data_IF_214817429419
#
_entry.id   IF_214817429419
#
_cell.length_a   1.000
_cell.length_b   1.000
_cell.length_c   1.000
_cell.angle_alpha   90.00
_cell.angle_beta   90.00
_cell.angle_gamma   90.00
#
_symmetry.space_group_name_H-M   'P 1'
#
loop_
_entity.id
_entity.type
_entity.pdbx_description
1 polymer ?
#
# COMPACT_ATOMS: atom_id res chain seq x y z
N UNK A 1 -39.00 40.84 13.68
CA UNK A 1 -38.39 41.28 14.91
C UNK A 1 -37.82 42.54 14.89
N UNK A 2 -38.25 43.64 16.21
CA UNK A 2 -37.85 44.80 16.08
C UNK A 2 -36.02 44.91 16.28
N UNK A 3 -36.12 45.77 14.82
CA UNK A 3 -34.40 46.33 14.92
C UNK A 3 -33.72 46.59 15.96
N UNK A 4 -33.21 45.81 17.14
CA UNK A 4 -32.77 46.70 18.20
C UNK A 4 -31.74 47.42 17.87
N UNK A 5 -32.41 48.63 18.41
CA UNK A 5 -31.79 50.11 18.27
C UNK A 5 -30.36 49.85 18.98
N UNK A 6 -29.14 50.67 18.70
CA UNK A 6 -27.74 50.59 19.38
C UNK A 6 -28.08 50.75 20.61
N UNK A 7 -28.11 50.71 21.45
CA UNK A 7 -28.34 51.81 23.30
C UNK A 7 -27.03 52.06 23.37
N UNK A 8 -27.19 53.24 23.53
CA UNK A 8 -25.93 54.35 23.32
C UNK A 8 -24.76 53.99 24.76
N UNK A 9 -26.22 53.70 26.07
CA UNK A 9 -25.40 53.48 27.29
C UNK A 9 -24.52 52.21 27.27
N UNK A 10 -24.97 51.43 26.60
CA UNK A 10 -24.21 50.05 26.53
C UNK A 10 -22.89 50.23 25.36
N UNK A 11 -23.29 50.55 24.43
CA UNK A 11 -22.32 50.79 23.29
C UNK A 11 -21.37 51.53 23.63
N UNK A 12 -21.38 52.67 24.75
CA UNK A 12 -20.26 53.30 25.34
C UNK A 12 -19.55 52.41 26.31
N UNK A 13 -20.10 51.29 26.94
CA UNK A 13 -19.48 50.57 28.19
C UNK A 13 -18.01 49.99 28.24
N UNK A 14 -17.38 50.30 26.78
CA UNK A 14 -16.03 49.62 26.76
C UNK A 14 -15.37 49.53 27.74
N UNK A 15 -15.00 50.54 28.81
CA UNK A 15 -13.91 50.77 29.98
C UNK A 15 -14.84 49.31 30.44
N UNK A 16 -16.20 49.70 31.11
CA UNK A 16 -16.04 48.36 32.04
C UNK A 16 -15.78 47.18 31.28
N UNK A 17 -16.27 46.99 30.04
CA UNK A 17 -16.23 45.81 28.98
C UNK A 17 -14.36 45.02 29.36
N UNK A 18 -13.97 45.98 29.39
CA UNK A 18 -12.54 45.83 28.99
C UNK A 18 -11.87 45.77 30.43
N UNK A 19 -12.28 46.36 31.40
CA UNK A 19 -12.19 45.75 32.77
C UNK A 19 -12.21 44.62 33.00
N UNK A 20 -13.37 43.76 33.00
CA UNK A 20 -13.73 42.69 33.11
C UNK A 20 -13.21 41.75 32.28
N UNK A 21 -12.82 41.93 31.15
CA UNK A 21 -12.15 40.80 30.58
C UNK A 21 -10.58 40.80 30.96
N UNK A 22 -9.91 42.10 31.13
CA UNK A 22 -8.25 41.91 31.95
C UNK A 22 -8.66 41.09 33.46
N UNK A 23 -9.59 41.55 34.31
CA UNK A 23 -9.49 40.48 34.93
C UNK A 23 -10.01 39.02 35.19
N UNK A 24 -10.73 38.73 34.35
CA UNK A 24 -10.85 37.34 33.78
C UNK A 24 -9.58 36.45 33.16
N UNK A 25 -9.21 37.32 32.39
CA UNK A 25 -7.45 37.26 31.74
C UNK A 25 -6.41 36.69 32.66
N UNK A 26 -6.43 37.56 33.62
CA UNK A 26 -5.69 37.52 35.18
C UNK A 26 -4.25 38.26 34.33
N UNK A 27 -4.06 38.27 33.09
CA UNK A 27 -2.65 39.21 32.53
C UNK A 27 -3.24 40.42 31.59
N UNK A 28 -3.59 41.91 31.95
CA UNK A 28 -3.68 42.82 31.41
C UNK A 28 -3.45 42.44 29.86
N UNK A 29 -1.94 41.95 29.45
CA UNK A 29 -1.57 41.69 27.89
C UNK A 29 -1.83 41.14 27.31
N UNK A 30 -2.81 40.23 27.80
CA UNK A 30 -3.26 39.32 27.04
C UNK A 30 -5.11 39.77 26.75
N UNK A 31 -5.10 40.57 26.89
CA UNK A 31 -6.68 41.77 26.09
C UNK A 31 -5.74 42.28 25.19
N UNK A 32 -6.48 42.50 24.01
CA UNK A 32 -5.81 43.33 23.00
C UNK A 32 -6.89 44.70 22.37
N UNK A 33 -6.69 44.73 21.35
CA UNK A 33 -7.97 45.98 20.80
C UNK A 33 -9.25 45.64 20.80
N UNK A 34 -10.45 46.38 21.00
CA UNK A 34 -11.26 46.67 20.89
C UNK A 34 -12.08 46.61 19.72
N UNK A 35 -12.47 45.18 19.04
CA UNK A 35 -12.72 44.75 17.72
C UNK A 35 -14.86 45.09 17.63
N UNK A 36 -15.10 46.05 18.39
CA UNK A 36 -16.47 45.97 18.85
C UNK A 36 -17.47 45.77 19.16
N UNK A 37 -19.24 46.07 18.93
CA UNK A 37 -20.18 45.47 19.30
C UNK A 37 -21.15 44.94 18.80
N UNK A 38 -21.62 43.76 19.58
CA UNK A 38 -22.55 42.86 18.58
C UNK A 38 -24.01 43.38 19.98
N UNK A 39 -25.75 43.59 19.12
CA UNK A 39 -26.50 43.90 19.75
C UNK A 39 -27.05 42.60 19.98
N UNK A 40 -26.78 41.43 21.19
CA UNK A 40 -28.03 40.24 21.31
C UNK A 40 -29.39 40.76 21.53
N UNK A 41 -29.33 41.75 21.59
CA UNK A 41 -31.17 41.96 21.71
C UNK A 41 -31.12 43.35 22.57
N UNK A 42 -33.03 43.19 22.85
CA UNK A 42 -32.92 44.30 23.54
C UNK A 42 -32.41 44.79 25.28
N UNK A 43 -31.45 45.90 24.88
CA UNK A 43 -30.76 46.18 26.14
C UNK A 43 -29.77 45.57 26.37
N UNK A 44 -29.43 44.91 25.73
CA UNK A 44 -28.20 43.40 26.07
C UNK A 44 -27.07 43.49 24.74
N UNK A 45 -25.64 43.66 25.13
CA UNK A 45 -24.65 44.03 23.69
C UNK A 45 -23.70 43.55 24.32
N UNK A 46 -22.89 42.80 23.36
CA UNK A 46 -21.21 42.22 23.69
C UNK A 46 -20.27 43.07 23.34
N UNK A 47 -19.66 43.27 23.86
CA UNK A 47 -18.00 43.64 23.67
C UNK A 47 -16.90 42.74 22.95
N UNK A 48 -16.13 43.27 22.20
CA UNK A 48 -15.28 42.05 21.53
C UNK A 48 -14.12 42.85 21.83
N UNK A 49 -12.76 42.20 22.19
CA UNK A 49 -11.68 42.00 22.13
C UNK A 49 -10.99 41.26 22.08
N UNK A 50 -9.40 41.24 21.22
CA UNK A 50 -8.96 40.55 20.18
C UNK A 50 -8.19 39.65 21.59
N UNK A 51 -7.98 38.74 21.52
CA UNK A 51 -7.29 37.60 22.33
C UNK A 51 -5.68 37.78 22.34
N UNK A 52 -4.72 38.15 23.03
CA UNK A 52 -3.16 38.23 22.92
C UNK A 52 -2.34 36.91 23.53
N UNK A 53 -3.49 36.09 24.07
CA UNK A 53 -2.83 35.14 24.69
C UNK A 53 -2.29 34.22 24.02
N UNK A 54 -1.08 33.52 23.93
CA UNK A 54 -0.30 33.04 23.04
C UNK A 54 -1.15 31.40 22.67
N UNK A 55 -2.33 30.75 23.52
CA UNK A 55 -2.85 29.68 22.92
C UNK A 55 -3.63 29.85 22.62
N UNK A 56 -4.10 31.14 22.41
CA UNK A 56 -5.87 31.84 22.19
C UNK A 56 -5.59 32.66 20.34
N UNK A 57 -4.87 32.09 19.68
CA UNK A 57 -4.64 32.89 18.38
C UNK A 57 -5.90 32.91 17.86
N UNK A 58 -6.40 34.01 17.10
CA UNK A 58 -8.28 34.31 16.96
C UNK A 58 -8.85 34.27 17.52
N UNK A 59 -8.97 33.92 18.65
CA UNK A 59 -9.82 33.85 20.13
C UNK A 59 -10.28 35.86 20.23
N UNK A 60 -11.44 35.56 20.86
CA UNK A 60 -11.68 37.23 21.56
C UNK A 60 -12.11 37.43 22.95
N UNK A 61 -12.02 37.92 23.74
CA UNK A 61 -12.95 38.52 24.99
C UNK A 61 -14.20 39.02 24.79
N UNK A 62 -15.27 38.49 24.95
CA UNK A 62 -16.57 38.91 24.87
C UNK A 62 -17.22 39.12 26.27
N UNK A 63 -17.74 40.25 26.29
CA UNK A 63 -18.16 40.84 27.43
C UNK A 63 -19.73 41.25 27.25
N UNK A 64 -20.61 40.61 27.91
CA UNK A 64 -21.78 41.05 27.57
C UNK A 64 -22.41 41.49 28.80
N UNK A 65 -22.86 43.41 28.76
CA UNK A 65 -23.61 44.24 29.23
C UNK A 65 -24.77 44.44 29.01
N UNK A 66 -25.86 44.97 29.83
CA UNK A 66 -26.91 44.97 29.86
C UNK A 66 -27.49 46.10 30.59
N UNK A 67 -28.76 47.05 30.66
CA UNK A 67 -29.01 47.77 31.28
C UNK A 67 -30.63 47.40 32.27
N UNK A 68 -31.00 47.76 32.85
CA UNK A 68 -32.22 48.17 33.07
C UNK A 68 -33.06 49.24 32.48
N UNK A 69 -34.70 49.10 32.32
CA UNK A 69 -35.73 50.06 31.29
C UNK A 69 -35.19 51.61 32.36
N UNK A 70 -34.98 52.56 31.33
CA UNK A 70 -34.38 53.76 31.79
C UNK A 70 -32.83 54.13 32.69
N UNK A 71 -32.54 53.11 33.33
CA UNK A 71 -31.62 52.84 33.79
C UNK A 71 -30.31 53.59 33.10
N UNK A 72 -29.28 54.19 33.52
CA UNK A 72 -28.25 55.11 32.71
C UNK A 72 -26.75 53.93 33.02
N UNK A 73 -26.66 53.06 34.21
CA UNK A 73 -25.87 52.27 34.07
C UNK A 73 -25.72 51.18 33.64
N UNK A 74 -24.48 50.87 33.13
CA UNK A 74 -24.78 49.28 32.12
C UNK A 74 -23.88 48.27 33.42
N UNK A 75 -24.33 47.17 33.11
CA UNK A 75 -24.49 45.65 33.92
C UNK A 75 -23.83 44.41 33.43
N UNK A 76 -23.02 43.71 34.20
CA UNK A 76 -22.24 42.95 33.36
C UNK A 76 -22.97 41.41 33.63
N UNK A 77 -23.27 40.69 32.80
CA UNK A 77 -23.94 39.68 32.40
C UNK A 77 -23.20 38.64 32.26
N UNK A 78 -22.12 38.55 31.36
CA UNK A 78 -21.22 36.83 31.37
C UNK A 78 -19.75 37.93 30.92
N UNK A 79 -18.93 37.21 31.07
CA UNK A 79 -17.42 37.57 30.15
C UNK A 79 -17.13 36.23 29.96
N UNK A 80 -16.37 35.75 28.39
CA UNK A 80 -16.04 34.72 27.86
C UNK A 80 -14.85 35.21 27.03
N UNK A 81 -14.26 33.54 26.67
CA UNK A 81 -13.41 33.78 25.88
C UNK A 81 -14.02 32.91 24.83
N UNK A 82 -13.96 33.44 23.67
CA UNK A 82 -14.83 32.61 22.58
C UNK A 82 -14.05 32.49 21.23
N UNK A 83 -14.20 31.31 20.27
CA UNK A 83 -13.58 31.42 18.79
C UNK A 83 -13.98 33.02 18.22
N UNK A 84 -13.00 33.37 17.48
CA UNK A 84 -13.20 34.26 16.54
C UNK A 84 -13.12 33.92 15.04
N UNK A 85 -13.26 34.32 14.28
CA UNK A 85 -13.18 33.84 12.72
C UNK A 85 -11.86 33.22 12.40
N UNK A 86 -10.98 33.83 13.10
CA UNK A 86 -9.30 32.90 12.81
C UNK A 86 -8.71 32.44 13.87
N UNK A 87 -9.92 31.66 14.75
CA UNK A 87 -9.26 30.78 15.75
C UNK A 87 -9.33 29.54 15.02
N UNK A 88 -7.52 29.20 15.51
CA UNK A 88 -7.84 27.57 15.61
C UNK A 88 -8.77 26.73 16.48
N UNK A 89 -9.28 26.11 16.23
CA UNK A 89 -10.20 25.06 16.46
C UNK A 89 -9.39 23.91 16.62
N UNK A 90 -9.96 22.80 17.91
CA UNK A 90 -9.96 21.45 17.92
C UNK A 90 -10.29 20.31 16.76
N UNK A 91 -9.91 19.47 16.65
CA UNK A 91 -10.39 18.52 15.45
C UNK A 91 -12.17 18.39 15.86
N UNK A 92 -12.75 17.47 15.58
CA UNK A 92 -14.21 17.34 16.09
C UNK A 92 -13.63 16.39 17.09
N UNK A 93 -14.58 16.05 17.93
CA UNK A 93 -14.59 14.97 19.06
C UNK A 93 -15.06 13.43 18.35
N UNK A 94 -14.28 12.83 18.38
CA UNK A 94 -14.93 11.10 18.11
C UNK A 94 -14.47 10.50 18.97
N UNK A 95 -16.09 9.52 18.90
CA UNK A 95 -16.23 8.72 20.22
C UNK A 95 -15.06 7.54 20.51
N UNK A 96 -14.64 7.06 21.52
CA UNK A 96 -13.86 6.09 21.25
C UNK A 96 -13.66 4.29 20.46
N UNK A 97 -14.83 4.60 20.24
CA UNK A 97 -14.92 3.30 19.20
C UNK A 97 -14.85 3.48 17.79
N UNK A 98 -14.89 4.47 17.74
CA UNK A 98 -14.35 5.29 16.19
C UNK A 98 -12.89 5.51 16.31
N UNK A 99 -12.25 5.42 17.56
CA UNK A 99 -11.03 6.07 17.32
C UNK A 99 -9.72 4.68 17.46
N UNK A 100 -10.10 3.45 17.46
CA UNK A 100 -10.22 2.37 17.45
C UNK A 100 -9.40 1.97 16.06
N UNK A 101 -7.86 1.84 15.91
CA UNK A 101 -7.02 1.64 14.55
C UNK A 101 -7.11 -0.20 14.58
N UNK A 102 -6.64 -0.51 13.35
CA UNK A 102 -5.78 -1.82 13.40
C UNK A 102 -4.61 -2.26 14.32
N UNK A 103 -4.88 -2.81 15.35
CA UNK A 103 -3.49 -3.00 16.32
C UNK A 103 -4.03 -2.98 17.49
N UNK A 104 -4.61 -1.48 17.67
CA UNK A 104 -5.03 -1.12 19.43
C UNK A 104 -5.30 -2.49 20.38
N UNK A 105 -5.56 -3.24 19.71
CA UNK A 105 -6.51 -4.78 20.09
C UNK A 105 -5.50 -5.63 20.93
N UNK A 106 -5.13 -5.86 22.35
CA UNK A 106 -4.07 -6.66 22.78
C UNK A 106 -5.01 -8.07 23.59
N UNK A 107 -4.17 -8.74 23.80
CA UNK A 107 -5.08 -10.31 24.19
C UNK A 107 -5.99 -10.31 25.31
N UNK A 108 -5.98 -9.38 25.96
CA UNK A 108 -7.04 -8.96 27.06
C UNK A 108 -8.24 -8.09 26.75
N UNK A 109 -8.03 -7.81 25.52
CA UNK A 109 -9.07 -6.73 25.00
C UNK A 109 -10.12 -7.32 24.54
N UNK A 110 -11.31 -7.09 24.86
CA UNK A 110 -12.66 -7.99 24.96
C UNK A 110 -13.22 -6.99 23.74
N UNK A 111 -13.60 -6.89 22.28
CA UNK A 111 -14.13 -5.99 21.39
C UNK A 111 -15.97 -6.19 21.61
N UNK A 112 -16.23 -4.81 21.43
CA UNK A 112 -17.49 -4.74 21.65
C UNK A 112 -18.53 -6.04 20.72
N UNK A 113 -19.45 -7.04 21.25
CA UNK A 113 -20.45 -7.35 19.95
C UNK A 113 -21.06 -6.11 19.18
N UNK A 114 -21.06 -6.57 17.95
CA UNK A 114 -21.75 -6.26 17.08
C UNK A 114 -22.77 -6.83 16.21
N UNK A 115 -23.61 -6.54 16.02
CA UNK A 115 -24.91 -7.38 15.54
C UNK A 115 -24.89 -7.83 14.35
N UNK A 116 -24.76 -6.29 13.43
CA UNK A 116 -24.88 -5.62 12.00
C UNK A 116 -23.79 -5.52 11.86
N UNK A 117 -22.74 -6.03 11.74
CA UNK A 117 -21.33 -5.82 10.96
C UNK A 117 -21.47 -6.55 9.40
N UNK A 118 -20.92 -5.33 9.25
CA UNK A 118 -21.01 -5.52 7.73
C UNK A 118 -20.45 -6.47 6.90
N UNK A 119 -19.35 -6.60 7.65
CA UNK A 119 -18.29 -7.78 6.98
C UNK A 119 -18.64 -9.20 7.65
N UNK A 120 -20.00 -9.58 8.11
CA UNK A 120 -20.16 -10.75 8.19
C UNK A 120 -21.07 -10.81 7.88
N UNK A 121 -21.66 -12.27 7.68
CA UNK A 121 -22.81 -12.93 7.26
C UNK A 121 -23.91 -14.29 8.01
N UNK A 122 -24.25 -14.59 8.45
CA UNK A 122 -24.88 -15.72 8.30
C UNK A 122 -23.96 -17.15 7.67
N UNK A 123 -23.26 -17.58 8.98
CA UNK A 123 -22.44 -19.44 8.17
C UNK A 123 -24.00 -20.27 7.56
N UNK A 124 -23.54 -20.84 6.83
CA UNK A 124 -24.38 -22.29 6.46
C UNK A 124 -24.34 -23.55 7.38
N UNK A 125 -25.98 -23.68 7.06
CA UNK A 125 -26.52 -24.78 8.13
C UNK A 125 -26.84 -26.07 7.50
N UNK A 126 -26.37 -26.73 7.50
CA UNK A 126 -26.80 -28.41 7.24
C UNK A 126 -28.17 -28.31 6.28
N UNK A 127 -27.82 -28.90 5.31
CA UNK A 127 -29.29 -28.62 4.95
C UNK A 127 -29.51 -30.54 4.48
N UNK A 128 -28.66 -31.32 4.53
CA UNK A 128 -28.78 -32.95 5.36
C UNK A 128 -28.62 -33.51 3.80
N UNK A 129 -28.75 -32.38 2.65
CA UNK A 129 -28.18 -32.97 1.34
C UNK A 129 -26.35 -33.17 1.53
N UNK A 130 -25.87 -34.23 0.99
CA UNK A 130 -24.15 -34.29 0.96
C UNK A 130 -23.92 -33.40 0.37
N UNK A 131 -23.94 -33.53 -0.97
CA UNK A 131 -23.49 -32.68 -2.25
C UNK A 131 -23.34 -30.95 -1.72
N UNK A 132 -24.37 -30.90 -1.22
CA UNK A 132 -24.04 -28.71 -0.83
C UNK A 132 -23.58 -28.97 0.58
N UNK A 133 -23.81 -30.03 1.76
CA UNK A 133 -23.02 -29.62 3.15
C UNK A 133 -21.76 -30.25 2.49
N UNK A 134 -20.79 -31.16 1.79
CA UNK A 134 -19.88 -31.29 1.44
C UNK A 134 -18.54 -30.09 1.26
N UNK A 135 -19.30 -29.41 0.22
CA UNK A 135 -18.89 -28.17 -0.57
C UNK A 135 -18.52 -26.86 0.65
N UNK A 136 -19.79 -26.92 1.07
CA UNK A 136 -20.02 -25.62 2.46
C UNK A 136 -19.16 -25.57 3.18
N UNK A 137 -19.02 -27.11 3.86
CA UNK A 137 -18.87 -27.50 5.20
C UNK A 137 -16.97 -27.63 5.17
N UNK A 138 -16.84 -28.81 4.37
CA UNK A 138 -15.53 -29.56 4.15
C UNK A 138 -15.04 -28.80 3.38
N UNK A 139 -15.22 -28.37 2.36
CA UNK A 139 -14.04 -27.33 1.66
C UNK A 139 -14.09 -26.17 1.80
N UNK A 140 -15.02 -25.17 2.03
CA UNK A 140 -14.88 -23.69 2.21
C UNK A 140 -15.16 -23.28 4.21
N UNK A 141 -15.59 -24.07 4.58
CA UNK A 141 -15.69 -24.25 6.20
C UNK A 141 -16.68 -22.97 6.51
N UNK A 142 -17.94 -23.31 6.79
CA UNK A 142 -19.04 -22.12 6.54
C UNK A 142 -19.97 -22.60 7.56
N UNK A 143 -19.67 -23.63 8.09
CA UNK A 143 -20.50 -24.17 8.64
C UNK A 143 -20.05 -23.97 10.51
N UNK A 144 -20.45 -22.15 11.00
CA UNK A 144 -19.98 -21.56 11.79
C UNK A 144 -21.19 -20.26 11.47
N UNK A 145 -21.38 -19.55 13.14
CA UNK A 145 -22.43 -18.88 13.62
C UNK A 145 -22.45 -17.63 12.09
N UNK A 146 -21.65 -17.20 12.71
CA UNK A 146 -20.84 -15.73 11.14
C UNK A 146 -19.58 -16.34 10.14
N UNK A 147 -19.79 -15.73 8.41
CA UNK A 147 -18.53 -16.35 8.09
C UNK A 147 -18.41 -14.64 7.64
N UNK A 148 -17.05 -14.46 6.70
CA UNK A 148 -16.88 -13.45 6.18
C UNK A 148 -17.70 -12.84 4.94
N UNK A 149 -18.43 -11.82 5.03
CA UNK A 149 -19.52 -11.45 3.80
C UNK A 149 -18.12 -11.57 2.80
N UNK A 150 -18.86 -11.05 1.49
CA UNK A 150 -18.05 -10.33 0.23
C UNK A 150 -17.03 -9.21 1.02
N UNK A 151 -17.99 -8.13 1.32
CA UNK A 151 -17.58 -6.96 1.52
C UNK A 151 -16.30 -7.28 2.45
N UNK A 152 -16.47 -7.85 3.39
CA UNK A 152 -14.76 -8.42 4.90
C UNK A 152 -14.20 -9.22 4.04
N UNK A 153 -14.08 -9.57 3.16
CA UNK A 153 -13.29 -10.45 2.45
C UNK A 153 -12.71 -9.84 1.51
N UNK A 154 -13.61 -8.69 0.81
CA UNK A 154 -12.81 -7.42 -0.13
C UNK A 154 -11.93 -6.57 0.53
N UNK A 155 -12.46 -5.98 1.51
CA UNK A 155 -11.29 -5.20 2.56
C UNK A 155 -10.48 -6.16 3.31
N UNK A 156 -10.41 -7.29 3.72
CA UNK A 156 -9.32 -7.81 4.31
C UNK A 156 -7.92 -8.17 2.87
N UNK A 157 -8.54 -8.79 1.61
CA UNK A 157 -7.41 -8.67 0.49
C UNK A 157 -7.28 -7.36 0.54
N UNK A 158 -7.64 -6.19 0.40
CA UNK A 158 -7.27 -4.69 0.06
C UNK A 158 -5.96 -4.74 1.05
N UNK A 159 -6.45 -4.67 2.15
CA UNK A 159 -6.02 -4.70 3.18
C UNK A 159 -4.44 -4.96 3.53
N UNK A 160 -4.33 -6.76 3.26
CA UNK A 160 -2.79 -7.33 2.71
C UNK A 160 -2.67 -7.26 1.93
N UNK A 161 -3.06 -6.81 0.35
CA UNK A 161 -2.75 -6.57 -0.74
C UNK A 161 -1.38 -5.20 -0.15
N UNK A 162 -2.15 -4.37 0.13
CA UNK A 162 -1.34 -3.35 0.42
C UNK A 162 -1.14 -3.00 1.37
N UNK A 163 -0.63 -3.83 2.38
CA UNK A 163 0.13 -4.61 3.64
C UNK A 163 1.70 -4.32 3.39
N UNK A 164 2.45 -4.95 4.46
CA UNK A 164 3.97 -5.11 4.49
C UNK A 164 4.16 -6.48 3.78
N UNK A 165 3.05 -7.04 3.41
CA UNK A 165 3.03 -8.36 2.90
C UNK A 165 2.11 -8.71 1.16
N UNK A 166 2.39 -7.21 0.80
CA UNK A 166 2.04 -7.10 -0.44
C UNK A 166 3.25 -7.50 -1.52
N UNK A 167 2.45 -7.31 -2.95
CA UNK A 167 3.87 -7.07 -3.60
C UNK A 167 4.77 -6.01 -4.06
N UNK A 168 4.07 -4.56 -3.21
CA UNK A 168 4.66 -3.88 -3.51
C UNK A 168 5.69 -3.25 -2.28
N UNK A 169 5.39 -4.29 -1.02
CA UNK A 169 6.45 -3.97 0.52
C UNK A 169 7.95 -4.07 -0.43
N UNK A 170 8.70 -3.29 0.35
CA UNK A 170 10.06 -2.70 0.17
C UNK A 170 10.51 -4.38 0.28
N UNK A 171 10.36 -5.22 0.96
CA UNK A 171 10.50 -6.67 1.10
C UNK A 171 10.63 -7.30 -0.51
N UNK A 172 9.00 -7.40 -1.04
CA UNK A 172 8.97 -7.62 -2.28
C UNK A 172 10.09 -7.17 -3.62
N UNK A 173 9.72 -5.51 -2.93
CA UNK A 173 11.02 -5.21 -4.34
C UNK A 173 12.07 -5.75 -4.19
N UNK A 174 12.75 -5.86 -3.40
CA UNK A 174 14.30 -6.53 -3.34
C UNK A 174 14.43 -7.67 -3.02
N UNK A 175 13.61 -8.80 -3.31
CA UNK A 175 13.65 -10.15 -3.56
C UNK A 175 13.79 -10.80 -4.66
N UNK A 176 14.63 -11.33 -4.84
CA UNK A 176 14.41 -11.92 -6.36
C UNK A 176 13.27 -12.96 -6.50
N UNK A 177 12.46 -13.58 -6.12
CA UNK A 177 11.64 -14.67 -6.16
C UNK A 177 10.43 -13.92 -5.53
N UNK A 178 9.08 -14.61 -5.81
CA UNK A 178 7.78 -14.31 -5.16
C UNK A 178 7.29 -15.48 -4.50
N UNK A 179 6.26 -15.25 -3.88
CA UNK A 179 5.43 -16.45 -3.09
C UNK A 179 5.61 -17.33 -3.69
N UNK A 180 4.68 -17.52 -4.61
CA UNK A 180 4.24 -17.93 -5.98
C UNK A 180 4.46 -19.16 -6.13
N UNK A 181 5.89 -19.12 -6.66
CA UNK A 181 6.56 -20.09 -6.68
C UNK A 181 7.76 -20.74 -5.72
N UNK A 182 7.56 -20.19 -4.16
CA UNK A 182 8.38 -20.74 -2.84
C UNK A 182 7.47 -21.73 -2.50
N UNK A 183 8.76 -23.21 -2.13
CA UNK A 183 8.23 -24.37 -2.03
C UNK A 183 7.54 -24.15 0.06
N UNK A 184 8.00 -22.80 0.23
CA UNK A 184 7.20 -22.81 1.43
C UNK A 184 5.83 -22.44 1.75
N UNK A 185 5.31 -21.69 0.56
CA UNK A 185 3.95 -21.88 0.67
C UNK A 185 3.12 -22.17 0.83
N UNK A 186 2.25 -22.09 1.98
CA UNK A 186 0.99 -22.72 2.28
C UNK A 186 -0.45 -21.66 1.76
N UNK A 187 -0.69 -22.36 0.76
CA UNK A 187 -2.09 -22.03 -0.06
C UNK A 187 -3.29 -21.86 0.79
N UNK A 188 -4.10 -20.75 1.00
CA UNK A 188 -5.30 -20.18 1.43
C UNK A 188 -6.61 -21.17 1.07
N UNK A 189 -7.24 -21.30 1.27
CA UNK A 189 -9.02 -21.92 1.02
C UNK A 189 -9.94 -20.97 0.39
N UNK A 190 -10.18 -21.35 -0.95
CA UNK A 190 -11.68 -20.42 -1.13
C UNK A 190 -10.63 -19.49 -2.22
N UNK A 191 -11.69 -18.47 -2.41
CA UNK A 191 -11.30 -17.29 -3.35
C UNK A 191 -9.78 -16.36 -2.93
N UNK A 192 -9.44 -16.58 -1.55
CA UNK A 192 -8.40 -15.86 -1.03
C UNK A 192 -7.38 -16.17 -1.09
N UNK A 193 -7.55 -17.89 -1.52
CA UNK A 193 -6.25 -18.67 -2.23
C UNK A 193 -5.81 -17.94 -3.15
N UNK A 194 -6.47 -17.59 -3.94
CA UNK A 194 -6.14 -17.41 -5.69
C UNK A 194 -5.03 -16.44 -5.63
N UNK A 195 -5.18 -15.19 -4.66
CA UNK A 195 -3.94 -14.00 -4.42
C UNK A 195 -3.29 -14.27 -3.10
N UNK A 196 -3.58 -15.19 -2.44
CA UNK A 196 -2.40 -15.04 -1.00
C UNK A 196 -2.54 -16.23 -0.47
N UNK A 197 -1.39 -16.58 0.21
CA UNK A 197 -1.03 -18.17 1.06
C UNK A 197 -0.78 -17.59 2.66
N UNK A 198 0.26 -18.96 3.23
CA UNK A 198 0.57 -18.24 4.60
C UNK A 198 2.00 -18.44 4.01
N UNK A 199 3.15 -17.92 4.55
CA UNK A 199 4.40 -18.11 5.08
C UNK A 199 4.78 -19.46 6.19
N UNK A 200 5.58 -20.63 5.41
CA UNK A 200 5.95 -21.44 6.80
C UNK A 200 7.40 -21.60 7.10
N UNK A 201 7.98 -20.64 6.50
CA UNK A 201 10.05 -20.39 6.68
C UNK A 201 9.98 -19.99 7.71
N UNK A 202 10.33 -20.24 8.87
CA UNK A 202 11.03 -20.08 9.92
C UNK A 202 12.09 -18.67 9.93
N UNK A 203 12.64 -18.97 8.74
CA UNK A 203 13.60 -17.90 8.73
C UNK A 203 13.10 -16.74 8.17
N UNK A 204 12.04 -16.74 7.47
CA UNK A 204 11.43 -15.36 6.96
C UNK A 204 10.51 -14.50 7.60
N UNK A 205 11.03 -13.37 7.83
CA UNK A 205 10.62 -12.29 8.94
C UNK A 205 9.20 -12.59 8.83
N UNK A 206 8.27 -13.11 7.92
CA UNK A 206 6.60 -13.49 7.89
C UNK A 206 6.39 -14.74 7.89
N UNK A 207 7.27 -15.73 8.92
CA UNK A 207 6.44 -16.90 9.08
C UNK A 207 5.30 -16.52 10.06
N UNK A 208 4.56 -17.66 9.48
CA UNK A 208 3.12 -18.03 10.43
C UNK A 208 1.60 -16.71 9.71
N UNK A 209 2.36 -15.94 8.84
CA UNK A 209 1.69 -14.63 8.49
C UNK A 209 0.98 -14.69 7.05
N UNK A 210 0.05 -14.04 7.04
CA UNK A 210 -0.69 -14.01 5.40
C UNK A 210 0.42 -13.07 4.54
N UNK A 211 0.65 -13.56 3.36
CA UNK A 211 1.62 -13.26 2.63
C UNK A 211 0.52 -13.33 1.12
N UNK A 212 1.05 -12.15 0.17
CA UNK A 212 0.39 -12.00 -1.21
C UNK A 212 1.13 -13.24 -2.06
N UNK A 213 0.64 -13.67 -2.89
CA UNK A 213 1.46 -14.93 -3.65
C UNK A 213 2.94 -13.60 -5.03
N UNK A 214 2.79 -13.01 -5.00
CA UNK A 214 3.68 -11.99 -5.36
C UNK A 214 4.47 -11.43 -4.35
N UNK A 215 4.29 -11.50 -2.99
CA UNK A 215 5.04 -10.98 -1.69
C UNK A 215 6.72 -11.92 -2.38
N UNK A 216 7.46 -11.12 -1.46
CA UNK A 216 8.89 -11.57 -1.61
C UNK A 216 9.70 -10.99 -0.24
N UNK A 217 10.45 -12.30 0.95
CA UNK A 217 11.04 -12.30 1.85
C UNK A 217 12.46 -12.28 2.00
N UNK A 218 12.69 -12.16 0.73
CA UNK A 218 14.41 -13.29 0.49
C UNK A 218 14.87 -14.13 0.86
N UNK A 219 13.51 -15.48 1.64
CA UNK A 219 14.17 -16.41 2.25
C UNK A 219 13.27 -17.23 1.81
N UNK A 220 13.33 -16.97 0.12
CA UNK A 220 12.68 -18.20 -1.16
C UNK A 220 13.30 -19.49 -0.66
N UNK A 221 12.60 -20.39 -0.85
CA UNK A 221 13.31 -22.18 -1.20
C UNK A 221 14.60 -22.41 -1.84
N UNK A 222 14.22 -21.46 -3.07
CA UNK A 222 15.43 -21.41 -4.07
C UNK A 222 15.87 -20.02 -4.33
N UNK A 223 16.88 -19.50 -3.06
CA UNK A 223 17.36 -18.73 -2.88
C UNK A 223 18.72 -19.44 -2.70
N UNK A 224 19.77 -18.38 -3.44
CA UNK A 224 21.21 -18.73 -4.00
C UNK A 224 21.18 -20.37 -4.66
N UNK A 225 20.03 -20.97 -5.46
CA UNK A 225 20.39 -21.75 -6.93
C UNK A 225 20.83 -21.17 -8.12
N UNK A 226 21.48 -20.51 -8.07
CA UNK A 226 22.33 -20.20 -9.41
C UNK A 226 22.06 -21.79 -10.46
N UNK A 227 21.32 -21.96 -11.14
CA UNK A 227 21.13 -23.41 -12.10
C UNK A 227 23.11 -23.16 -12.44
N UNK A 228 23.33 -24.21 -11.63
CA UNK A 228 24.80 -24.97 -12.22
C UNK A 228 24.57 -25.50 -13.73
N UNK A 229 25.68 -24.64 -14.46
CA UNK A 229 25.61 -24.95 -15.49
C UNK A 229 25.60 -26.60 -16.22
N UNK A 230 24.62 -27.05 -16.53
CA UNK A 230 24.11 -28.36 -16.40
C UNK A 230 25.44 -28.65 -17.73
N UNK A 231 26.19 -29.63 -17.36
CA UNK A 231 27.06 -30.58 -18.63
C UNK A 231 26.17 -31.34 -19.81
N UNK A 232 24.70 -31.51 -19.11
CA UNK A 232 23.94 -32.33 -20.71
C UNK A 232 22.68 -31.53 -20.83
N UNK A 233 21.99 -31.72 -22.25
CA UNK A 233 23.07 -31.44 -23.08
C UNK A 233 23.23 -30.46 -24.03
N UNK A 234 23.91 -29.83 -24.16
CA UNK A 234 24.51 -28.97 -25.73
C UNK A 234 25.88 -29.50 -26.19
N UNK A 235 25.96 -30.15 -25.89
CA UNK A 235 27.35 -30.94 -27.39
C UNK A 235 26.61 -30.83 -28.65
N UNK A 236 26.73 -29.74 -29.47
CA UNK A 236 26.76 -29.61 -30.66
C UNK A 236 27.47 -30.68 -30.86
N UNK A 237 27.06 -31.94 -31.47
CA UNK A 237 28.35 -32.85 -31.59
C UNK A 237 28.94 -32.50 -33.19
N UNK A 238 30.59 -32.51 -33.37
CA UNK A 238 31.30 -31.92 -33.96
C UNK A 238 30.73 -32.78 -35.26
N UNK A 239 30.23 -33.80 -35.49
CA UNK A 239 29.96 -34.88 -36.30
C UNK A 239 28.18 -35.01 -36.00
N UNK A 240 27.30 -34.55 -36.59
CA UNK A 240 26.13 -34.90 -36.49
C UNK A 240 25.04 -35.85 -37.65
N UNK A 241 25.28 -36.76 -37.55
CA UNK A 241 25.05 -38.39 -38.21
C UNK A 241 23.55 -38.88 -38.58
N UNK A 242 22.41 -37.38 -37.67
CA UNK A 242 21.48 -37.59 -38.62
C UNK A 242 20.71 -36.49 -39.23
N UNK A 243 22.39 -35.38 -39.45
CA UNK A 243 22.00 -34.23 -40.22
C UNK A 243 22.09 -34.98 -41.97
N UNK A 244 21.06 -34.48 -42.50
CA UNK A 244 20.57 -34.85 -43.83
C UNK A 244 21.43 -34.11 -44.64
N UNK A 245 22.82 -33.90 -45.43
CA UNK A 245 22.78 -33.24 -46.36
C UNK A 245 22.47 -33.18 -48.01
N UNK A 246 21.22 -32.07 -48.44
CA UNK A 246 20.76 -32.48 -49.50
C UNK A 246 21.02 -32.27 -50.55
N UNK A 247 21.70 -32.74 -51.23
CA UNK A 247 22.57 -32.64 -53.24
C UNK A 247 21.64 -32.36 -53.55
N UNK A 248 21.88 -31.12 -54.25
CA UNK A 248 20.62 -31.20 -55.59
C UNK A 248 21.44 -31.78 -56.54
N UNK A 249 20.30 -32.92 -56.94
CA UNK A 249 20.25 -33.44 -58.26
C UNK A 249 20.28 -32.97 -59.47
N UNK A 250 21.54 -32.90 -60.10
CA UNK A 250 22.17 -32.61 -60.99
C UNK A 250 21.15 -33.09 -62.01
N UNK A 251 20.87 -32.20 -62.89
CA UNK A 251 19.55 -31.76 -64.13
C UNK A 251 19.96 -32.37 -65.06
N UNK A 252 19.40 -33.62 -65.43
CA UNK A 252 18.86 -34.34 -66.95
C UNK A 252 20.43 -34.07 -67.75
N UNK A 253 20.42 -35.53 -68.01
CA UNK A 253 21.27 -36.08 -69.09
C UNK A 253 19.96 -36.02 -70.60
N UNK A 254 20.44 -35.57 -71.90
CA UNK A 254 19.11 -35.79 -72.60
C UNK A 254 18.61 -37.34 -73.03
N UNK A 255 18.01 -37.82 -73.57
CA UNK A 255 17.00 -38.78 -73.96
C UNK A 255 18.18 -39.36 -75.04
N UNK A 256 18.38 -40.75 -75.61
CA UNK A 256 19.24 -41.24 -76.38
C UNK A 256 18.31 -42.10 -77.12
N UNK A 257 18.29 -41.77 -78.65
CA UNK A 257 18.18 -42.45 -79.40
C UNK A 257 19.15 -43.72 -79.71
N UNK A 258 18.75 -45.28 -80.10
CA UNK A 258 19.06 -46.19 -79.92
C UNK A 258 20.85 -46.29 -80.94
N UNK A 259 21.72 -47.16 -80.32
CA UNK A 259 22.62 -47.47 -80.01
C UNK A 259 23.40 -47.94 -81.59
N UNK A 260 24.76 -47.42 -82.65
CA UNK A 260 24.95 -48.18 -83.20
C UNK A 260 26.90 -48.20 -82.61
N UNK A 261 27.59 -49.16 -82.17
CA UNK A 261 28.70 -50.05 -82.34
C UNK A 261 29.55 -48.83 -82.76
N UNK A 262 30.47 -48.54 -82.07
CA UNK A 262 32.30 -49.55 -82.86
C UNK A 262 33.34 -48.44 -81.61
N UNK A 263 34.54 -49.91 -80.93
CA UNK A 263 35.78 -49.30 -80.18
C UNK A 263 36.73 -47.98 -80.13
N UNK A 264 37.02 -48.68 -78.72
CA UNK A 264 38.25 -48.48 -78.52
C UNK A 264 39.04 -46.68 -78.29
N UNK A 265 39.54 -46.89 -76.79
CA UNK A 265 40.89 -46.15 -76.09
C UNK A 265 41.95 -46.13 -77.11
N UNK A 266 42.67 -44.86 -76.53
CA UNK A 266 43.29 -44.72 -74.92
C UNK A 266 43.42 -42.80 -74.63
N UNK A 267 43.48 -42.91 -73.70
CA UNK A 267 44.56 -42.11 -72.63
C UNK A 267 45.15 -40.59 -73.35
N UNK A 268 45.16 -39.95 -72.47
CA UNK A 268 45.96 -38.75 -71.67
C UNK A 268 45.83 -37.96 -70.84
N UNK A 269 46.98 -37.79 -69.92
CA UNK A 269 46.64 -37.25 -68.12
C UNK A 269 47.47 -35.68 -68.23
N UNK A 270 46.73 -35.28 -66.87
CA UNK A 270 47.09 -34.61 -66.31
C UNK A 270 46.82 -32.76 -65.89
N UNK A 271 46.75 -32.36 -65.12
CA UNK A 271 47.04 -31.42 -64.79
C UNK A 271 46.82 -30.86 -62.75
N UNK A 272 48.59 -30.56 -62.51
CA UNK A 272 48.39 -30.16 -61.54
C UNK A 272 48.12 -28.35 -61.33
N UNK A 273 47.70 -27.82 -59.85
CA UNK A 273 48.56 -27.44 -59.37
C UNK A 273 47.55 -26.11 -58.10
N UNK A 274 48.52 -26.03 -57.56
CA UNK A 274 48.08 -25.60 -56.10
C UNK A 274 47.91 -23.94 -55.66
N UNK A 275 47.86 -23.27 -54.71
CA UNK A 275 47.48 -22.65 -53.52
C UNK A 275 46.85 -21.02 -53.43
N UNK A 276 46.46 -20.83 -52.12
CA UNK A 276 46.42 -19.73 -51.73
C UNK A 276 45.63 -19.65 -50.17
N UNK A 277 45.59 -19.75 -48.87
CA UNK A 277 46.30 -18.42 -48.23
C UNK A 277 45.70 -16.96 -48.03
N UNK A 278 45.02 -16.63 -46.83
CA UNK A 278 45.20 -16.77 -45.62
C UNK A 278 44.22 -16.03 -44.59
N UNK A 279 44.56 -15.96 -43.32
CA UNK A 279 44.59 -15.63 -42.09
C UNK A 279 43.57 -14.40 -41.80
N UNK A 280 43.48 -13.92 -40.85
CA UNK A 280 44.12 -14.24 -39.43
C UNK A 280 43.01 -13.54 -38.30
N UNK A 281 43.47 -14.00 -36.89
CA UNK A 281 42.91 -14.57 -36.09
C UNK A 281 42.44 -12.66 -34.85
N UNK A 282 42.56 -12.74 -33.61
CA UNK A 282 41.92 -12.90 -32.59
C UNK A 282 42.24 -11.60 -31.76
N UNK A 283 41.15 -11.18 -30.50
CA UNK A 283 41.51 -10.69 -29.45
C UNK A 283 40.49 -10.86 -28.01
N UNK A 284 41.31 -11.51 -27.22
CA UNK A 284 40.63 -11.56 -26.01
C UNK A 284 40.93 -10.25 -24.82
N UNK A 285 40.58 -9.90 -23.22
CA UNK A 285 41.20 -10.10 -23.19
C UNK A 285 39.91 -9.72 -21.25
N UNK A 286 40.03 -10.37 -20.45
CA UNK A 286 39.54 -10.08 -19.05
C UNK A 286 40.57 -9.03 -18.05
N UNK A 287 40.02 -9.00 -16.87
CA UNK A 287 38.95 -9.55 -15.89
C UNK A 287 38.05 -8.28 -14.43
N UNK A 288 37.56 -8.44 -13.26
CA UNK A 288 37.07 -7.83 -12.54
C UNK A 288 37.80 -8.70 -11.37
N UNK A 289 38.14 -7.61 -10.02
CA UNK A 289 38.89 -8.14 -9.12
C UNK A 289 37.57 -8.15 -7.73
N UNK A 290 38.55 -8.92 -7.09
CA UNK A 290 37.48 -9.49 -5.72
C UNK A 290 38.07 -8.83 -4.46
N UNK A 291 37.17 -9.22 -3.38
CA UNK A 291 36.35 -8.48 -2.14
C UNK A 291 37.30 -8.78 -0.93
N UNK A 292 36.63 -8.07 -0.20
CA UNK A 292 37.49 -8.08 1.45
C UNK A 292 36.79 -8.02 2.30
N UNK A 293 36.69 -9.15 3.59
CA UNK A 293 35.98 -9.22 4.57
C UNK A 293 36.23 -8.42 5.85
N UNK A 294 35.28 -7.75 6.88
CA UNK A 294 35.38 -7.23 7.76
C UNK A 294 34.92 -7.53 9.04
N UNK A 295 35.50 -8.11 9.88
CA UNK A 295 35.08 -8.89 10.99
C UNK A 295 34.21 -8.36 12.29
N UNK A 296 33.33 -8.72 12.88
CA UNK A 296 32.12 -8.48 13.59
C UNK A 296 32.81 -8.53 14.91
N UNK A 297 32.70 -7.81 15.50
CA UNK A 297 32.58 -7.68 17.07
C UNK A 297 31.39 -7.26 18.06
N UNK A 298 30.63 -8.57 18.54
CA UNK A 298 29.37 -8.20 19.59
C UNK A 298 30.00 -8.04 20.70
N UNK A 299 28.86 -7.70 21.12
CA UNK A 299 28.88 -7.52 22.92
C UNK A 299 28.74 -8.39 23.81
#
# INVERSE_FOLDING_TARGET
MATATKDAVLGSAVDLAREVAIELAGNPADVGEHLGVVVEGERLISHRFASLARGYRGWEWTVTVSRVPRGRIATVCEAELLPGEDAILGTDWVPWSERLRPGDVGPGDVLPFRADDPRLEPGWTPTGDPELDEVAIDELALARVRVLSPQGRDEAAERWFRGSNGPTSPGSLASAAACQTCGFLIPLQGPLGTVFGVCANEWSPDDGKVVSLEHGCGAHSETGNEPVPTEWPESAPLIDELRIDVIPALSTLPHAEPVAEVADEPAAEAADDEPADDADAPTEVAPAAEDTPVAHSEP
#
